data_IF_195135536999
#
_entry.id   IF_195135536999
#
_cell.length_a   1.000
_cell.length_b   1.000
_cell.length_c   1.000
_cell.angle_alpha   90.00
_cell.angle_beta   90.00
_cell.angle_gamma   90.00
#
_symmetry.space_group_name_H-M   'P 1'
#
loop_
_entity.id
_entity.type
_entity.pdbx_description
1 polymer ?
#
# COMPACT_ATOMS: atom_id res chain seq x y z
N UNK A 1 -12.81 -43.59 12.28
CA UNK A 1 -12.45 -42.35 11.44
C UNK A 1 -12.64 -40.54 12.50
N UNK A 2 -10.97 -40.37 12.55
CA UNK A 2 -10.86 -39.51 13.54
C UNK A 2 -11.70 -38.12 12.16
N UNK A 3 -12.46 -37.29 12.65
CA UNK A 3 -12.82 -36.32 11.97
C UNK A 3 -11.84 -35.48 12.30
N UNK A 4 -10.70 -34.92 11.36
CA UNK A 4 -9.85 -33.39 11.68
C UNK A 4 -10.61 -32.40 11.80
N UNK A 5 -11.26 -31.99 12.31
CA UNK A 5 -11.83 -30.44 12.11
C UNK A 5 -11.14 -29.70 12.13
N UNK A 6 -10.08 -28.95 11.18
CA UNK A 6 -8.94 -28.10 10.98
C UNK A 6 -10.04 -26.99 11.32
N UNK A 7 -10.12 -26.71 12.22
CA UNK A 7 -10.06 -25.16 12.72
C UNK A 7 -9.38 -23.68 12.73
N UNK A 8 -9.80 -23.15 11.76
CA UNK A 8 -8.75 -21.94 11.21
C UNK A 8 -9.05 -21.11 12.29
N UNK A 9 -8.08 -20.78 13.35
CA UNK A 9 -8.08 -20.04 14.41
C UNK A 9 -7.45 -18.41 13.68
N UNK A 10 -8.86 -17.41 14.17
CA UNK A 10 -8.86 -16.52 13.70
C UNK A 10 -8.51 -15.69 14.82
N UNK A 11 -8.01 -14.22 15.07
CA UNK A 11 -7.79 -13.51 16.40
C UNK A 11 -8.39 -12.75 15.71
N UNK A 12 -9.38 -11.75 16.26
CA UNK A 12 -9.87 -10.22 16.54
C UNK A 12 -8.34 -8.92 16.55
N UNK A 13 -7.70 -9.23 17.53
CA UNK A 13 -6.51 -8.47 18.24
C UNK A 13 -5.67 -8.95 19.06
N UNK A 14 -4.51 -8.50 19.46
CA UNK A 14 -3.16 -9.00 20.51
C UNK A 14 -2.22 -9.66 19.15
N UNK A 15 -2.43 -9.52 17.98
CA UNK A 15 -1.44 -10.15 17.08
C UNK A 15 -0.31 -9.46 16.56
N UNK A 16 0.57 -9.97 16.19
CA UNK A 16 1.35 -9.25 15.73
C UNK A 16 1.37 -8.96 14.17
N UNK A 17 2.21 -7.88 13.79
CA UNK A 17 2.65 -7.20 12.38
C UNK A 17 3.72 -8.37 11.64
N UNK A 18 3.91 -9.05 10.72
CA UNK A 18 5.10 -9.30 9.78
C UNK A 18 5.14 -8.11 8.69
N UNK A 19 6.35 -7.87 8.67
CA UNK A 19 6.83 -7.15 7.75
C UNK A 19 7.39 -7.87 6.42
N UNK A 20 7.06 -7.47 5.18
CA UNK A 20 7.81 -8.39 3.91
C UNK A 20 8.28 -7.46 3.25
N UNK A 21 9.18 -8.12 2.31
CA UNK A 21 9.74 -7.83 1.09
C UNK A 21 9.32 -8.04 -0.59
N UNK A 22 8.70 -7.19 -0.93
CA UNK A 22 7.90 -7.90 -2.08
C UNK A 22 8.68 -7.43 -3.15
N UNK A 23 10.17 -6.94 -3.33
CA UNK A 23 11.04 -7.10 -4.22
C UNK A 23 11.63 -5.80 -5.13
N UNK A 24 12.52 -5.60 -5.69
CA UNK A 24 12.83 -4.53 -6.37
C UNK A 24 12.71 -4.31 -7.76
N UNK A 25 12.86 -3.30 -8.47
CA UNK A 25 12.71 -1.91 -9.50
C UNK A 25 13.82 -1.25 -9.57
N UNK A 26 13.92 -0.92 -11.37
CA UNK A 26 14.24 0.33 -11.75
C UNK A 26 13.26 1.40 -12.30
N UNK A 27 13.77 2.71 -11.38
CA UNK A 27 13.06 3.71 -12.04
C UNK A 27 13.19 3.99 -13.43
N UNK A 28 12.71 5.23 -14.05
CA UNK A 28 12.75 5.48 -15.33
C UNK A 28 14.08 6.30 -15.11
N UNK A 29 14.99 6.77 -14.59
CA UNK A 29 15.65 7.83 -14.28
C UNK A 29 17.05 6.98 -13.85
N UNK A 30 16.88 5.33 -14.32
CA UNK A 30 17.62 4.44 -13.87
C UNK A 30 17.62 3.62 -12.09
N UNK A 31 17.13 4.91 -11.55
CA UNK A 31 17.54 4.62 -10.00
C UNK A 31 17.04 3.56 -9.41
N UNK A 32 17.28 2.57 -8.62
CA UNK A 32 16.89 1.20 -8.28
C UNK A 32 15.73 1.73 -6.88
N UNK A 33 14.92 1.15 -6.39
CA UNK A 33 13.98 0.88 -4.93
C UNK A 33 13.72 -0.63 -4.94
N UNK A 34 13.37 -0.50 -3.63
CA UNK A 34 13.19 -1.64 -3.00
C UNK A 34 11.23 -1.61 -2.63
N UNK A 35 10.13 -2.36 -2.35
CA UNK A 35 9.31 -2.19 -2.44
C UNK A 35 8.98 -3.52 -0.91
N UNK A 36 8.06 -3.08 -0.06
CA UNK A 36 7.83 -3.19 1.17
C UNK A 36 6.47 -3.22 1.46
N UNK A 37 6.07 -4.22 1.94
CA UNK A 37 4.43 -4.66 2.97
C UNK A 37 4.85 -5.50 4.29
N UNK A 38 3.25 -5.50 4.50
CA UNK A 38 3.28 -6.32 5.76
C UNK A 38 2.00 -7.14 5.59
N UNK A 39 1.92 -7.73 6.55
CA UNK A 39 0.80 -8.71 7.23
C UNK A 39 0.44 -8.00 8.84
N UNK A 40 -0.81 -7.81 8.73
CA UNK A 40 -1.13 -7.84 10.22
C UNK A 40 -2.16 -8.96 10.60
N UNK A 41 -1.67 -9.92 11.29
CA UNK A 41 -2.58 -10.82 12.03
C UNK A 41 -3.83 -10.61 12.33
N UNK A 42 -3.58 -9.72 12.73
CA UNK A 42 -4.98 -9.54 13.76
C UNK A 42 -6.15 -9.18 12.27
N UNK A 43 -7.52 -9.46 12.54
CA UNK A 43 -8.85 -9.38 12.00
C UNK A 43 -9.75 -7.45 11.88
N UNK A 44 -9.07 -7.04 13.30
CA UNK A 44 -9.96 -5.92 13.43
C UNK A 44 -8.90 -4.63 14.13
N UNK A 45 -7.94 -5.34 14.96
CA UNK A 45 -6.53 -4.63 15.67
C UNK A 45 -6.12 -3.80 14.23
N UNK A 46 -6.05 -2.31 14.78
CA UNK A 46 -5.03 -1.62 13.97
C UNK A 46 -3.71 -1.15 14.73
N UNK A 47 -2.50 -1.10 13.97
CA UNK A 47 -1.37 -1.29 15.29
C UNK A 47 -0.89 0.24 14.97
N UNK A 48 -0.92 1.18 15.75
CA UNK A 48 0.31 2.55 15.89
C UNK A 48 1.48 1.95 16.16
N UNK A 49 2.57 2.02 15.46
CA UNK A 49 3.98 1.63 15.54
C UNK A 49 4.97 2.72 14.84
N UNK A 50 5.07 3.98 15.96
CA UNK A 50 5.59 4.93 15.26
C UNK A 50 6.98 4.76 14.96
N UNK A 51 7.78 5.21 14.06
CA UNK A 51 9.15 5.11 13.81
C UNK A 51 10.40 5.84 14.79
N UNK A 52 10.86 4.31 15.39
CA UNK A 52 11.74 4.37 15.92
C UNK A 52 12.74 2.95 16.61
N UNK A 53 12.93 3.15 18.11
CA UNK A 53 13.35 1.24 18.50
C UNK A 53 12.10 0.56 17.79
N UNK A 54 10.88 0.43 18.01
CA UNK A 54 10.32 -0.57 17.74
C UNK A 54 9.82 -0.64 15.46
N UNK A 55 10.23 0.31 15.25
CA UNK A 55 10.16 0.29 13.67
C UNK A 55 11.20 1.17 12.97
N UNK A 56 12.17 0.40 12.49
CA UNK A 56 13.16 0.99 11.49
C UNK A 56 13.50 0.11 10.36
N UNK A 57 14.15 0.93 9.97
CA UNK A 57 15.70 0.15 9.22
C UNK A 57 16.69 0.09 9.88
N UNK A 58 17.42 -1.16 9.84
CA UNK A 58 18.84 -1.30 10.99
C UNK A 58 20.03 -0.84 9.86
N UNK A 59 19.58 -0.78 8.71
CA UNK A 59 21.10 -0.01 7.65
C UNK A 59 20.49 1.19 7.10
N UNK A 60 21.55 1.98 7.18
CA UNK A 60 21.65 3.28 7.10
C UNK A 60 20.34 4.00 7.95
N UNK A 61 19.92 5.05 7.37
CA UNK A 61 18.71 5.62 8.15
C UNK A 61 17.75 4.70 8.60
N UNK A 62 17.45 5.06 10.20
CA UNK A 62 16.35 4.52 10.71
C UNK A 62 14.96 4.84 9.83
N UNK A 63 14.22 5.95 9.34
CA UNK A 63 13.64 6.35 8.82
C UNK A 63 13.68 6.40 7.47
N UNK A 64 13.14 5.40 6.52
CA UNK A 64 12.41 5.82 4.69
C UNK A 64 11.56 6.00 4.95
N UNK A 65 10.39 6.43 5.19
CA UNK A 65 9.08 6.86 4.92
C UNK A 65 8.50 5.46 4.92
N UNK A 66 8.64 4.49 6.11
CA UNK A 66 7.96 3.11 6.55
C UNK A 66 6.69 3.64 7.09
N UNK A 67 5.54 3.20 6.78
CA UNK A 67 4.27 3.28 7.73
C UNK A 67 4.00 2.97 9.26
N UNK A 68 4.02 4.02 9.91
CA UNK A 68 3.98 3.95 11.03
C UNK A 68 2.08 3.48 11.99
N UNK A 69 1.28 2.68 10.79
CA UNK A 69 -0.32 2.86 11.37
C UNK A 69 -0.43 1.24 10.43
N UNK A 70 -0.37 0.56 10.98
CA UNK A 70 -0.98 -0.73 10.23
C UNK A 70 -2.38 -1.18 10.06
N UNK A 71 -2.87 -1.45 9.16
CA UNK A 71 -4.23 -1.96 8.70
C UNK A 71 -4.11 -3.15 8.91
N UNK A 72 -5.54 -4.22 9.40
CA UNK A 72 -5.12 -5.59 9.30
C UNK A 72 -5.29 -6.53 7.99
N UNK A 73 -4.74 -7.66 8.26
CA UNK A 73 -4.39 -8.56 7.32
C UNK A 73 -3.47 -7.71 6.28
N UNK A 74 -3.43 -8.31 4.85
CA UNK A 74 -2.32 -8.39 3.93
C UNK A 74 -1.95 -7.51 3.17
N UNK A 75 -1.73 -6.18 3.51
CA UNK A 75 -0.85 -4.92 2.68
C UNK A 75 0.08 -4.98 2.04
N UNK A 76 0.04 -5.17 0.70
CA UNK A 76 0.98 -5.14 0.03
C UNK A 76 1.55 -4.31 -0.77
N UNK A 77 3.13 -3.98 -1.46
CA UNK A 77 3.42 -2.96 -1.87
C UNK A 77 3.37 -1.75 -1.45
N UNK A 78 2.99 -1.39 -0.01
CA UNK A 78 2.94 -0.43 1.01
C UNK A 78 3.71 0.79 0.52
N UNK A 79 5.06 0.84 0.69
CA UNK A 79 5.60 1.84 0.28
C UNK A 79 6.77 1.38 -0.40
N UNK A 80 7.70 2.20 -1.10
CA UNK A 80 8.94 2.19 -1.71
C UNK A 80 9.95 3.14 -0.76
N UNK A 81 11.30 2.23 -1.05
CA UNK A 81 12.66 2.97 -0.47
C UNK A 81 13.07 2.71 -2.03
N UNK A 82 14.39 4.38 -1.68
CA UNK A 82 15.28 4.81 -2.94
C UNK A 82 16.05 3.88 -2.43
N UNK A 83 16.54 3.51 -2.88
CA UNK A 83 18.50 3.01 -2.77
C UNK A 83 19.59 4.13 -3.15
N UNK A 84 20.48 4.03 -2.31
CA UNK A 84 21.70 5.34 -2.52
C UNK A 84 22.63 4.92 -3.42
N UNK A 85 23.21 5.19 -4.58
CA UNK A 85 23.74 5.27 -5.35
C UNK A 85 25.34 4.16 -5.19
N UNK A 86 24.96 2.95 -5.62
CA UNK A 86 26.18 2.63 -5.36
C UNK A 86 25.88 0.89 -4.47
N UNK A 87 24.36 1.05 -4.02
CA UNK A 87 23.91 -0.44 -3.54
C UNK A 87 23.91 -1.11 -4.31
N UNK A 88 24.74 -2.91 -4.02
CA UNK A 88 24.89 -3.51 -4.52
C UNK A 88 24.16 -5.21 -4.28
N UNK A 89 25.05 -5.79 -4.92
CA UNK A 89 23.76 -7.25 -5.19
C UNK A 89 24.21 -7.88 -3.38
N UNK A 90 25.17 -7.61 -3.28
CA UNK A 90 25.87 -8.31 -1.91
C UNK A 90 24.94 -7.35 -0.09
N UNK A 91 24.58 -5.73 -0.45
CA UNK A 91 24.00 -5.12 0.23
C UNK A 91 22.79 -5.46 0.90
N UNK A 92 22.25 -5.56 1.55
CA UNK A 92 20.84 -5.83 2.55
C UNK A 92 20.23 -4.49 2.88
N UNK A 93 19.21 -4.14 2.69
CA UNK A 93 18.23 -3.38 3.34
C UNK A 93 16.94 -4.40 4.43
N UNK A 94 17.23 -3.59 5.72
CA UNK A 94 16.31 -5.08 6.52
C UNK A 94 15.35 -3.76 7.30
N UNK A 95 14.37 -3.96 7.10
CA UNK A 95 12.91 -3.32 8.02
C UNK A 95 13.00 -4.54 8.95
N UNK A 96 12.61 -3.35 10.61
CA UNK A 96 12.24 -4.22 11.54
C UNK A 96 11.29 -3.73 11.97
N UNK A 97 10.28 -4.52 12.69
CA UNK A 97 9.21 -4.07 13.80
C UNK A 97 8.62 -4.74 14.52
N UNK A 98 8.88 -4.52 15.73
CA UNK A 98 8.29 -4.94 17.56
C UNK A 98 6.63 -4.33 17.42
N UNK A 99 6.07 -5.07 17.19
CA UNK A 99 4.51 -5.45 18.07
C UNK A 99 4.54 -5.06 19.12
N UNK A 100 3.39 -4.25 19.85
CA UNK A 100 2.94 -3.78 20.84
C UNK A 100 3.24 -5.60 21.85
N UNK A 101 2.93 -6.62 21.35
CA UNK A 101 2.71 -8.48 21.75
C UNK A 101 4.65 -8.47 22.20
N UNK A 102 5.20 -7.40 21.62
CA UNK A 102 6.79 -8.18 21.83
C UNK A 102 7.47 -8.78 21.09
N UNK A 103 6.47 -9.22 19.70
CA UNK A 103 7.36 -9.97 18.97
C UNK A 103 7.88 -9.02 17.56
N UNK A 104 9.20 -9.07 17.67
CA UNK A 104 9.94 -8.85 16.76
C UNK A 104 9.66 -9.43 15.17
N UNK A 105 9.53 -8.82 14.24
CA UNK A 105 9.51 -9.42 12.38
C UNK A 105 10.73 -8.42 11.90
N UNK A 106 11.43 -9.00 10.66
CA UNK A 106 12.00 -8.15 9.92
C UNK A 106 12.14 -9.04 8.26
N UNK A 107 12.13 -7.64 7.47
CA UNK A 107 11.98 -8.26 5.96
C UNK A 107 13.67 -7.63 5.91
N UNK A 108 14.19 -8.85 4.64
CA UNK A 108 15.42 -8.63 4.39
C UNK A 108 15.14 -8.21 2.65
N UNK A 109 15.50 -7.04 2.48
CA UNK A 109 15.35 -6.25 0.81
C UNK A 109 16.72 -6.63 0.20
N UNK A 110 16.43 -7.47 -0.95
CA UNK A 110 18.23 -7.60 -1.89
C UNK A 110 17.91 -7.69 -2.84
N UNK A 111 18.71 -7.18 -3.97
CA UNK A 111 18.91 -7.08 -5.33
C UNK A 111 19.24 -8.25 -6.66
N UNK A 112 18.99 -9.49 -5.38
CA UNK A 112 18.30 -10.82 -5.90
C UNK A 112 17.36 -10.81 -7.36
N UNK A 113 18.34 -11.60 -8.91
CA UNK A 113 17.50 -11.15 -9.80
C UNK A 113 15.99 -11.94 -9.54
N UNK A 114 15.91 -12.85 -8.79
CA UNK A 114 14.33 -14.10 -8.45
C UNK A 114 13.37 -12.84 -7.47
N UNK A 115 13.79 -11.61 -7.09
CA UNK A 115 13.18 -10.53 -6.33
C UNK A 115 12.83 -9.41 -7.42
N UNK A 116 13.11 -9.39 -8.45
CA UNK A 116 12.91 -8.35 -9.95
C UNK A 116 11.89 -8.17 -9.40
N UNK A 117 10.78 -6.77 -9.86
CA UNK A 117 9.61 -6.98 -9.90
C UNK A 117 8.96 -5.52 -10.92
N UNK A 118 8.11 -6.32 -11.35
CA UNK A 118 7.80 -5.02 -12.85
C UNK A 118 6.32 -4.35 -12.01
N UNK A 119 6.06 -2.84 -12.82
CA UNK A 119 4.60 -2.42 -12.36
C UNK A 119 3.89 -3.78 -12.88
N UNK A 120 4.04 -4.18 -13.69
CA UNK A 120 3.06 -5.12 -14.19
C UNK A 120 2.37 -6.33 -12.87
N UNK A 121 3.25 -6.64 -12.15
CA UNK A 121 3.35 -7.12 -11.25
C UNK A 121 2.22 -6.85 -9.73
N UNK A 122 2.95 -5.68 -9.59
CA UNK A 122 2.51 -4.69 -8.65
C UNK A 122 0.85 -4.68 -9.26
N UNK A 123 0.21 -3.94 -10.23
CA UNK A 123 -1.21 -4.11 -10.85
C UNK A 123 -1.93 -5.26 -10.85
N UNK A 124 -1.69 -6.72 -10.95
CA UNK A 124 -1.94 -7.62 -10.68
C UNK A 124 -2.21 -8.25 -9.53
N UNK A 125 -1.24 -8.07 -8.65
CA UNK A 125 -1.83 -8.22 -7.29
C UNK A 125 -2.28 -7.47 -6.27
N UNK A 126 -2.50 -6.24 -6.58
CA UNK A 126 -3.04 -5.37 -6.06
C UNK A 126 -4.92 -5.33 -6.75
N UNK A 127 -5.19 -6.66 -7.89
CA UNK A 127 -6.30 -6.69 -8.52
C UNK A 127 -6.75 -5.04 -9.85
N UNK A 128 -5.43 -4.69 -10.02
CA UNK A 128 -5.94 -3.40 -10.58
C UNK A 128 -5.72 -3.81 -12.23
N UNK A 129 -4.85 -4.79 -12.44
CA UNK A 129 -5.29 -5.55 -13.93
C UNK A 129 -6.92 -5.61 -14.60
N UNK A 130 -7.72 -5.98 -13.54
CA UNK A 130 -9.38 -5.94 -14.09
C UNK A 130 -9.85 -4.94 -14.04
N UNK A 131 -9.47 -4.18 -13.76
CA UNK A 131 -10.17 -2.51 -13.27
C UNK A 131 -9.74 -1.25 -13.90
N UNK A 132 -8.60 -1.16 -14.13
CA UNK A 132 -7.44 -0.44 -14.43
C UNK A 132 -6.58 -0.28 -15.77
N UNK A 133 -6.23 -1.68 -15.84
CA UNK A 133 -5.37 -1.67 -16.65
C UNK A 133 -5.28 -1.72 -18.41
N UNK A 134 -6.75 -1.81 -18.64
CA UNK A 134 -7.07 -1.90 -20.02
C UNK A 134 -7.63 -0.12 -20.32
N UNK A 135 -8.09 0.65 -19.38
CA UNK A 135 -8.51 1.95 -19.30
C UNK A 135 -7.11 2.87 -19.22
N UNK A 136 -7.26 3.33 -21.00
CA UNK A 136 -6.36 4.29 -21.28
C UNK A 136 -6.24 5.58 -19.71
N UNK A 137 -7.27 6.02 -19.73
CA UNK A 137 -7.56 7.21 -19.13
C UNK A 137 -6.81 6.79 -16.82
N UNK A 138 -7.49 5.43 -16.37
CA UNK A 138 -6.69 5.46 -15.50
C UNK A 138 -5.25 5.12 -15.17
N UNK A 139 -4.90 4.48 -16.52
CA UNK A 139 -3.23 4.29 -17.04
C UNK A 139 -2.32 5.82 -16.67
N UNK A 140 -3.38 6.75 -17.34
CA UNK A 140 -2.57 8.03 -17.36
C UNK A 140 -2.33 8.76 -15.77
N UNK A 141 -3.26 8.33 -14.71
CA UNK A 141 -3.04 9.18 -14.16
C UNK A 141 -1.89 9.06 -13.12
N UNK A 142 -1.65 10.70 -12.83
CA UNK A 142 -0.77 10.95 -11.71
C UNK A 142 -0.86 10.95 -10.27
N UNK A 143 -0.52 10.19 -9.70
CA UNK A 143 -0.58 10.22 -8.45
C UNK A 143 -0.34 11.77 -7.60
N UNK A 144 -1.92 11.95 -6.30
CA UNK A 144 -1.37 13.65 -6.24
C UNK A 144 -0.55 13.96 -4.97
N UNK A 145 -0.29 15.10 -5.45
CA UNK A 145 0.80 15.62 -4.78
C UNK A 145 0.43 16.54 -3.58
N UNK A 146 0.87 16.22 -2.15
CA UNK A 146 0.22 17.06 -1.16
C UNK A 146 1.66 18.14 -0.72
N UNK A 147 1.61 19.08 -0.63
CA UNK A 147 2.48 20.31 0.39
C UNK A 147 1.53 20.64 1.39
N UNK A 148 2.73 20.36 2.70
CA UNK A 148 2.74 20.50 3.82
C UNK A 148 2.63 22.31 3.60
N UNK A 149 1.43 23.41 3.89
CA UNK A 149 1.71 24.75 4.19
C UNK A 149 2.61 25.18 5.49
N UNK A 150 3.47 26.01 5.37
CA UNK A 150 4.48 26.15 6.80
C UNK A 150 5.23 25.22 7.48
N UNK A 151 5.98 25.11 8.96
CA UNK A 151 6.49 25.09 9.67
C UNK A 151 6.30 23.40 9.39
N UNK A 152 7.10 22.17 9.06
CA UNK A 152 6.96 20.93 9.14
C UNK A 152 7.03 20.64 10.95
N UNK A 153 7.84 21.16 11.68
CA UNK A 153 7.66 21.07 13.01
C UNK A 153 7.13 22.41 13.77
N UNK A 154 6.21 21.88 14.58
CA UNK A 154 5.35 22.95 15.63
C UNK A 154 5.53 22.50 17.28
N UNK A 155 5.30 23.54 17.96
CA UNK A 155 4.96 22.83 19.13
C UNK A 155 4.24 23.51 19.83
N UNK A 156 3.30 22.48 20.53
CA UNK A 156 1.78 22.77 21.29
C UNK A 156 2.01 22.54 22.69
N UNK A 157 0.98 23.12 23.18
CA UNK A 157 1.30 22.84 25.40
C UNK A 157 0.23 21.77 25.05
N UNK A 158 0.07 20.46 26.11
CA UNK A 158 -1.04 19.75 26.30
C UNK A 158 -2.26 20.34 26.71
N UNK A 159 -3.68 19.95 25.74
CA UNK A 159 -4.76 20.24 25.82
C UNK A 159 -5.23 21.18 24.62
N UNK A 160 -3.99 22.05 24.06
CA UNK A 160 -4.06 23.04 22.49
C UNK A 160 -4.12 21.70 21.59
N UNK A 161 -5.37 22.78 20.93
CA UNK A 161 -5.48 22.37 19.32
C UNK A 161 -4.08 22.35 18.12
N UNK A 162 -4.06 21.94 17.28
CA UNK A 162 -3.25 21.85 16.20
C UNK A 162 -3.16 21.79 14.96
N UNK A 163 -2.97 22.54 14.35
CA UNK A 163 -4.38 22.53 12.86
C UNK A 163 -2.78 22.62 12.20
N UNK A 164 -3.08 21.62 10.44
CA UNK A 164 -2.41 22.11 9.66
C UNK A 164 -3.33 22.25 8.22
N UNK A 165 -2.49 22.59 7.43
CA UNK A 165 -2.50 23.06 6.26
C UNK A 165 -2.09 22.18 5.13
N UNK A 166 -2.62 21.69 4.50
CA UNK A 166 -1.69 21.05 3.18
C UNK A 166 -2.56 21.75 2.11
N UNK A 167 -1.96 21.80 0.41
CA UNK A 167 -2.53 21.75 -0.61
C UNK A 167 -1.80 20.70 -1.04
N UNK A 168 -3.07 19.74 -1.64
CA UNK A 168 -3.61 19.01 -2.57
C UNK A 168 -3.61 19.49 -3.63
N UNK A 169 -2.49 18.99 -4.83
CA UNK A 169 -2.73 19.09 -6.18
C UNK A 169 -2.95 17.49 -6.87
N UNK A 170 -3.93 17.53 -7.98
CA UNK A 170 -4.32 16.50 -8.51
C UNK A 170 -4.67 16.31 -10.01
N UNK A 171 -4.38 15.55 -11.04
CA UNK A 171 -5.04 15.64 -12.28
C UNK A 171 -6.63 15.22 -12.03
N UNK A 172 -7.29 14.97 -11.17
CA UNK A 172 -8.15 14.44 -11.69
C UNK A 172 -8.87 13.07 -12.28
N UNK A 173 -7.99 12.45 -12.23
CA UNK A 173 -7.97 11.14 -12.91
C UNK A 173 -7.82 9.51 -11.87
N UNK A 174 -8.43 8.42 -11.98
CA UNK A 174 -9.42 8.75 -12.77
C UNK A 174 -10.80 9.43 -12.39
N UNK A 175 -11.59 9.59 -13.49
CA UNK A 175 -13.01 10.17 -13.22
C UNK A 175 -13.71 9.60 -12.01
N UNK A 176 -14.70 9.61 -11.16
CA UNK A 176 -15.20 9.14 -10.03
C UNK A 176 -16.16 8.37 -10.69
N UNK A 177 -16.85 7.13 -10.59
CA UNK A 177 -17.01 5.38 -10.78
C UNK A 177 -18.41 6.59 -11.08
N UNK A 178 -18.22 6.39 -12.88
CA UNK A 178 -20.24 6.71 -13.07
C UNK A 178 -20.72 4.95 -13.83
N UNK A 179 -21.82 4.57 -13.24
CA UNK A 179 -21.99 3.13 -13.63
C UNK A 179 -22.55 3.41 -14.94
N UNK A 180 -22.88 4.16 -15.46
CA UNK A 180 -23.85 4.83 -16.66
C UNK A 180 -22.50 4.92 -17.33
N UNK A 181 -21.02 5.49 -17.35
CA UNK A 181 -19.99 5.45 -18.25
C UNK A 181 -19.70 4.15 -19.03
N UNK A 182 -19.77 2.72 -17.76
CA UNK A 182 -19.43 1.38 -18.28
C UNK A 182 -20.03 0.97 -19.50
N UNK A 183 -21.82 1.58 -19.13
CA UNK A 183 -22.61 1.14 -20.56
C UNK A 183 -22.47 1.83 -21.43
N UNK A 184 -21.93 2.56 -21.39
CA UNK A 184 -21.72 3.60 -22.95
C UNK A 184 -20.18 3.03 -23.70
N UNK A 185 -19.30 2.98 -22.77
CA UNK A 185 -18.12 2.26 -23.38
C UNK A 185 -18.32 0.98 -24.43
N UNK A 186 -18.91 -0.31 -23.56
CA UNK A 186 -19.54 -1.30 -24.43
C UNK A 186 -20.15 -0.93 -25.41
N UNK A 187 -20.78 -0.17 -25.77
CA UNK A 187 -20.91 0.60 -27.20
C UNK A 187 -22.54 -0.47 -27.61
N UNK A 188 -23.54 0.08 -27.89
CA UNK A 188 -24.60 -0.10 -29.38
C UNK A 188 -25.34 -1.27 -28.78
N UNK A 189 -24.82 -3.03 -28.82
CA UNK A 189 -25.39 -4.37 -28.40
C UNK A 189 -25.62 -4.32 -27.00
N UNK A 190 -25.35 -4.12 -25.91
CA UNK A 190 -25.52 -4.15 -24.43
C UNK A 190 -26.18 -2.99 -23.94
N UNK A 191 -25.94 -1.76 -24.58
CA UNK A 191 -26.80 -0.52 -23.93
C UNK A 191 -28.68 -0.80 -24.26
N UNK A 192 -28.77 -1.37 -25.25
CA UNK A 192 -30.03 -1.96 -25.79
C UNK A 192 -30.77 -2.76 -24.74
N UNK A 193 -30.11 -3.57 -24.03
CA UNK A 193 -30.67 -4.38 -22.77
C UNK A 193 -30.74 -3.79 -21.21
N UNK A 194 -29.96 -2.79 -20.75
CA UNK A 194 -30.28 -2.04 -19.75
C UNK A 194 -30.96 -1.03 -19.72
N UNK A 195 -31.83 -0.84 -19.09
CA UNK A 195 -32.49 0.30 -19.07
C UNK A 195 -32.41 1.12 -17.14
N UNK A 196 -32.10 2.15 -17.47
CA UNK A 196 -31.35 2.94 -16.21
C UNK A 196 -32.60 2.43 -14.67
N UNK A 197 -33.69 1.56 -14.85
CA UNK A 197 -34.55 1.03 -13.96
C UNK A 197 -34.18 -0.45 -13.75
N UNK A 198 -33.20 -1.53 -13.99
CA UNK A 198 -32.70 -2.70 -14.21
C UNK A 198 -30.87 -2.27 -12.84
N UNK A 199 -30.79 -0.87 -13.77
CA UNK A 199 -29.06 -0.80 -12.77
C UNK A 199 -29.55 -0.58 -11.44
N UNK A 200 -30.38 0.60 -11.25
CA UNK A 200 -31.06 0.68 -10.20
C UNK A 200 -30.81 -0.28 -9.20
N UNK A 201 -32.12 -1.19 -9.54
CA UNK A 201 -32.61 -2.59 -8.64
C UNK A 201 -31.18 -3.62 -8.06
N UNK A 202 -29.92 -3.51 -9.11
CA UNK A 202 -29.05 -3.71 -8.75
C UNK A 202 -28.07 -3.09 -7.79
N UNK A 203 -28.45 -2.03 -7.23
CA UNK A 203 -27.30 -1.51 -6.24
C UNK A 203 -28.18 -1.38 -4.75
N UNK A 204 -29.64 -1.74 -4.47
CA UNK A 204 -29.77 -1.65 -2.97
C UNK A 204 -30.26 -3.40 -3.09
#
# INVERSE_FOLDING_TARGET
EQDYEYTKHSYRSGQHTEVAYEGWRTNDDGTLRMTFGYFNHNWEEELDIPVGENNRFTTGDADRGQPTHFLPRRNRFTFDVDLPAGFGGDDELVWEVTSPNGVTRAAYGTLREDYKIENITIMSETGALGAGSSDPETRANIPPVSELIGDEIRTVNVGQSLTFSTRVSDDGVPQPFDPMRRVRLLGGAAAAFASEEMIRDRMM
#
